data_IF_263530917894
#
_entry.id   IF_263530917894
#
_cell.length_a   1.000
_cell.length_b   1.000
_cell.length_c   1.000
_cell.angle_alpha   90.00
_cell.angle_beta   90.00
_cell.angle_gamma   90.00
#
_symmetry.space_group_name_H-M   'P 1'
#
loop_
_entity.id
_entity.type
_entity.pdbx_description
1 polymer ?
#
# COMPACT_ATOMS: atom_id res chain seq x y z
N UNK A 1 -26.99 -23.31 62.09
CA UNK A 1 -27.21 -24.01 63.75
C UNK A 1 -25.95 -24.16 64.19
N UNK A 2 -25.36 -23.13 64.97
CA UNK A 2 -25.48 -22.65 65.96
C UNK A 2 -23.94 -22.11 66.99
N UNK A 3 -24.69 -20.80 66.80
CA UNK A 3 -24.56 -19.59 68.15
C UNK A 3 -23.81 -19.92 69.24
N UNK A 4 -22.87 -19.19 69.75
CA UNK A 4 -22.50 -18.68 70.90
C UNK A 4 -21.28 -18.29 71.64
N UNK A 5 -20.61 -17.20 71.63
CA UNK A 5 -21.17 -16.01 72.52
C UNK A 5 -20.39 -16.60 73.87
N UNK A 6 -20.28 -15.42 74.61
CA UNK A 6 -19.65 -15.38 76.18
C UNK A 6 -18.63 -15.57 76.71
N UNK A 7 -17.78 -14.61 77.37
CA UNK A 7 -18.22 -13.46 78.30
C UNK A 7 -16.94 -12.57 78.69
N UNK A 8 -16.54 -11.43 78.58
CA UNK A 8 -16.78 -10.57 79.70
C UNK A 8 -15.78 -9.99 80.46
N UNK A 9 -15.47 -8.79 81.28
CA UNK A 9 -14.63 -8.53 82.35
C UNK A 9 -13.62 -7.64 81.77
N UNK A 10 -13.94 -5.80 81.77
CA UNK A 10 -14.47 -5.30 82.76
C UNK A 10 -13.05 -4.96 83.82
N UNK A 11 -13.25 -3.19 83.74
CA UNK A 11 -12.14 -2.43 84.65
C UNK A 11 -11.16 -2.00 84.32
N UNK A 12 -10.00 -1.07 84.01
CA UNK A 12 -9.83 0.20 85.01
C UNK A 12 -9.09 1.05 83.75
N UNK A 13 -9.85 2.36 83.46
CA UNK A 13 -9.63 4.06 84.38
C UNK A 13 -8.09 4.49 83.98
N UNK A 14 -7.75 4.92 83.25
CA UNK A 14 -6.77 6.32 83.08
C UNK A 14 -7.24 7.11 82.32
N UNK A 15 -7.93 7.90 83.14
CA UNK A 15 -8.46 9.44 82.58
C UNK A 15 -7.08 10.38 82.27
N UNK A 16 -6.99 10.75 80.66
CA UNK A 16 -5.98 11.62 80.44
C UNK A 16 -6.47 12.65 79.58
N UNK A 17 -7.19 14.15 80.11
CA UNK A 17 -7.70 14.71 79.75
C UNK A 17 -7.09 16.03 78.72
N UNK A 18 -7.75 15.66 77.56
CA UNK A 18 -7.02 17.10 76.33
C UNK A 18 -7.78 17.66 75.92
N UNK A 19 -7.93 18.52 75.89
CA UNK A 19 -9.16 19.82 75.12
C UNK A 19 -9.26 19.27 73.55
N UNK A 20 -10.25 18.71 72.89
CA UNK A 20 -10.52 18.88 72.02
C UNK A 20 -10.72 20.23 71.10
N UNK A 21 -9.77 20.32 70.20
CA UNK A 21 -9.47 21.56 69.14
C UNK A 21 -10.66 21.73 68.40
N UNK A 22 -10.85 23.43 68.27
CA UNK A 22 -12.24 24.04 67.29
C UNK A 22 -12.29 23.36 66.01
N UNK A 23 -13.34 23.34 65.76
CA UNK A 23 -14.38 23.19 64.83
C UNK A 23 -13.73 23.70 63.23
N UNK A 24 -12.61 24.46 63.40
CA UNK A 24 -12.23 25.32 62.22
C UNK A 24 -11.12 24.52 61.51
N UNK A 25 -10.89 23.47 62.46
CA UNK A 25 -9.46 22.73 61.35
C UNK A 25 -9.83 22.39 60.88
N UNK A 26 -11.20 21.19 60.56
CA UNK A 26 -11.58 20.36 60.09
C UNK A 26 -11.98 20.08 58.27
N UNK A 27 -12.07 21.59 58.13
CA UNK A 27 -12.49 21.77 56.78
C UNK A 27 -11.23 22.64 56.06
N UNK A 28 -10.37 22.40 56.43
CA UNK A 28 -9.07 22.88 55.94
C UNK A 28 -8.00 21.29 55.16
N UNK A 29 -8.55 20.26 55.54
CA UNK A 29 -8.14 19.02 55.31
C UNK A 29 -9.05 18.54 54.47
N UNK A 30 -10.13 18.76 53.92
CA UNK A 30 -10.88 18.02 52.46
C UNK A 30 -11.09 19.08 51.27
N UNK A 31 -9.96 20.00 51.17
CA UNK A 31 -9.39 20.85 50.06
C UNK A 31 -8.34 20.73 48.90
N UNK A 32 -7.77 19.33 49.29
CA UNK A 32 -6.65 19.66 47.85
C UNK A 32 -6.76 17.95 47.23
N UNK A 33 -7.96 17.38 46.54
CA UNK A 33 -7.97 16.25 45.65
C UNK A 33 -7.99 17.22 44.23
N UNK A 34 -6.89 17.23 43.43
CA UNK A 34 -6.95 17.67 41.98
C UNK A 34 -8.02 17.64 41.08
N UNK A 35 -8.92 17.84 41.21
CA UNK A 35 -10.05 17.77 39.76
C UNK A 35 -10.20 17.46 38.76
N UNK A 36 -10.49 16.89 38.25
CA UNK A 36 -10.25 16.54 36.61
C UNK A 36 -9.96 17.18 35.43
N UNK A 37 -8.51 17.18 35.02
CA UNK A 37 -8.09 17.92 33.96
C UNK A 37 -9.32 18.97 33.10
N UNK A 38 -8.54 20.13 32.53
CA UNK A 38 -9.83 21.02 32.16
C UNK A 38 -9.15 20.61 30.88
N UNK A 39 -10.33 20.64 29.93
CA UNK A 39 -9.66 20.27 28.74
C UNK A 39 -9.09 20.56 27.47
N UNK A 40 -8.63 21.22 27.57
CA UNK A 40 -7.02 22.09 27.46
C UNK A 40 -5.92 21.11 27.79
N UNK A 41 -5.83 21.18 28.89
CA UNK A 41 -4.59 20.26 29.68
C UNK A 41 -4.78 18.51 29.34
N UNK A 42 -5.80 17.72 29.20
CA UNK A 42 -6.52 16.68 28.80
C UNK A 42 -5.52 16.95 26.82
N UNK A 43 -6.18 17.55 26.26
CA UNK A 43 -5.81 17.93 25.00
C UNK A 43 -4.34 17.92 24.63
N UNK A 44 -3.18 18.78 25.73
CA UNK A 44 -1.78 18.66 25.99
C UNK A 44 -1.17 17.46 26.21
N UNK A 45 -1.90 16.29 27.03
CA UNK A 45 -0.93 15.56 27.57
C UNK A 45 -1.73 14.58 26.54
N UNK A 46 -2.40 14.37 25.83
CA UNK A 46 -3.14 13.62 24.92
C UNK A 46 -1.77 13.65 23.34
N UNK A 47 -1.57 15.14 23.31
CA UNK A 47 -0.50 15.27 22.43
C UNK A 47 0.82 14.87 22.76
N UNK A 48 1.03 15.48 23.97
CA UNK A 48 2.21 14.93 24.32
C UNK A 48 2.96 13.07 24.84
N UNK A 49 1.36 12.67 24.96
CA UNK A 49 0.94 11.20 24.63
C UNK A 49 1.48 10.80 23.41
N UNK A 50 0.61 11.51 21.72
CA UNK A 50 1.29 11.18 20.91
C UNK A 50 2.35 11.45 20.13
N UNK A 51 3.05 12.39 20.64
CA UNK A 51 4.29 12.65 20.64
C UNK A 51 5.27 11.65 20.91
N UNK A 52 5.00 10.96 21.95
CA UNK A 52 5.87 9.85 22.03
C UNK A 52 5.57 8.61 21.62
N UNK A 53 4.35 8.19 21.25
CA UNK A 53 3.90 6.89 20.95
C UNK A 53 4.15 7.18 19.48
N UNK A 54 4.46 7.97 18.81
CA UNK A 54 4.73 7.94 17.41
C UNK A 54 6.47 8.08 17.72
N UNK A 55 6.66 8.40 18.09
CA UNK A 55 8.77 8.57 18.44
C UNK A 55 9.15 7.47 18.42
N UNK A 56 8.57 6.03 19.24
CA UNK A 56 8.69 4.56 19.30
C UNK A 56 8.75 3.91 17.58
N UNK A 57 8.23 4.10 16.90
CA UNK A 57 8.42 3.63 15.18
C UNK A 57 9.39 4.75 14.56
N UNK A 58 9.42 5.86 14.80
CA UNK A 58 10.44 6.62 13.93
C UNK A 58 11.86 6.54 14.37
N UNK A 59 12.18 5.92 16.11
CA UNK A 59 13.60 5.54 16.38
C UNK A 59 14.21 4.38 15.20
N UNK A 60 13.15 3.79 15.55
CA UNK A 60 13.89 2.36 14.66
C UNK A 60 14.40 2.90 13.20
N UNK A 61 13.44 3.80 12.53
CA UNK A 61 14.51 4.32 11.20
C UNK A 61 15.23 5.38 11.23
N UNK A 62 15.42 5.77 12.32
CA UNK A 62 15.97 7.17 12.45
C UNK A 62 17.46 6.71 12.90
N UNK A 63 17.42 5.65 14.35
CA UNK A 63 18.48 4.92 14.46
C UNK A 63 18.66 2.91 14.00
N UNK A 64 18.85 3.12 12.88
CA UNK A 64 19.09 1.57 12.21
C UNK A 64 20.07 1.18 13.73
N UNK A 65 19.88 -0.35 13.30
CA UNK A 65 21.16 -0.87 14.55
C UNK A 65 22.45 -0.79 13.83
N UNK A 66 23.00 -0.28 14.72
CA UNK A 66 24.69 0.03 13.97
C UNK A 66 25.41 -1.31 13.74
N UNK A 67 25.63 -1.88 12.47
CA UNK A 67 26.31 -3.18 12.53
C UNK A 67 27.53 -2.47 12.40
N UNK A 68 28.52 -3.45 13.69
CA UNK A 68 29.78 -2.69 14.15
C UNK A 68 31.08 -3.51 12.98
N UNK A 69 31.89 -3.07 12.33
CA UNK A 69 32.35 -2.99 11.26
C UNK A 69 33.13 -4.63 11.45
N UNK A 70 33.64 -5.09 12.75
CA UNK A 70 34.02 -6.25 12.70
C UNK A 70 33.09 -7.48 12.85
N UNK A 71 31.58 -7.27 13.32
CA UNK A 71 30.66 -8.14 13.78
C UNK A 71 30.48 -8.93 13.00
N UNK A 72 30.27 -10.48 12.98
CA UNK A 72 29.86 -11.72 11.74
C UNK A 72 28.14 -11.40 11.29
N UNK A 73 27.74 -10.04 12.15
CA UNK A 73 26.68 -9.84 11.60
C UNK A 73 26.72 -8.72 10.63
N UNK A 74 27.69 -7.84 10.51
CA UNK A 74 27.87 -6.64 9.21
C UNK A 74 28.13 -7.58 8.15
N UNK A 75 28.58 -9.02 7.97
CA UNK A 75 28.90 -9.89 7.10
C UNK A 75 28.13 -10.55 6.58
N UNK A 76 26.93 -11.04 7.58
CA UNK A 76 25.53 -11.43 6.78
C UNK A 76 24.46 -10.38 6.45
N UNK A 77 24.62 -9.12 7.15
CA UNK A 77 23.92 -8.37 6.65
C UNK A 77 24.32 -8.05 5.24
N UNK A 78 25.94 -7.71 5.07
CA UNK A 78 26.54 -7.35 3.45
C UNK A 78 26.09 -8.32 2.74
N UNK A 79 26.17 -9.79 3.40
CA UNK A 79 25.95 -10.84 2.30
C UNK A 79 24.15 -10.81 2.10
N UNK A 80 23.09 -10.46 3.18
CA UNK A 80 21.91 -10.02 2.39
C UNK A 80 21.45 -8.99 1.53
N UNK A 81 22.36 -7.83 1.84
CA UNK A 81 22.66 -6.74 0.86
C UNK A 81 23.17 -7.28 -0.71
N UNK A 82 23.82 -7.94 -0.50
CA UNK A 82 24.94 -8.69 -1.98
C UNK A 82 23.87 -9.02 -2.30
N UNK A 83 23.35 -10.53 -1.58
CA UNK A 83 22.45 -11.11 -2.09
C UNK A 83 21.05 -10.89 -2.45
N UNK A 84 20.34 -9.52 -2.18
CA UNK A 84 18.95 -8.46 -2.46
C UNK A 84 20.04 -7.78 -3.79
N UNK A 85 20.94 -7.56 -3.96
CA UNK A 85 21.43 -6.98 -5.07
C UNK A 85 21.81 -7.67 -5.70
N UNK A 86 22.50 -9.09 -6.20
CA UNK A 86 22.35 -9.81 -6.78
C UNK A 86 21.03 -10.50 -7.59
N UNK A 87 19.72 -10.58 -6.73
CA UNK A 87 18.53 -10.89 -6.74
C UNK A 87 18.22 -9.84 -7.45
N UNK A 88 18.44 -8.35 -7.31
CA UNK A 88 17.41 -7.41 -7.67
C UNK A 88 17.96 -7.01 -9.26
N UNK A 89 19.53 -7.17 -9.54
CA UNK A 89 20.28 -7.05 -10.92
C UNK A 89 20.19 -7.93 -11.69
N UNK A 90 20.28 -9.23 -11.07
CA UNK A 90 20.30 -10.57 -12.09
C UNK A 90 18.35 -10.54 -12.42
N UNK A 91 17.69 -10.72 -11.88
CA UNK A 91 15.99 -11.08 -11.79
C UNK A 91 15.17 -10.17 -12.28
N UNK A 92 15.76 -8.43 -12.47
CA UNK A 92 14.85 -7.65 -12.84
C UNK A 92 15.26 -7.51 -14.44
N UNK A 93 16.91 -7.40 -14.76
CA UNK A 93 16.80 -7.71 -15.81
C UNK A 93 16.61 -8.85 -17.09
N UNK A 94 16.70 -9.63 -16.43
CA UNK A 94 15.91 -11.60 -16.78
C UNK A 94 14.59 -11.35 -16.81
N UNK A 95 13.96 -10.76 -16.28
CA UNK A 95 12.32 -10.36 -16.57
C UNK A 95 11.37 -9.62 -17.36
N UNK A 96 12.42 -8.62 -17.24
CA UNK A 96 12.16 -7.64 -18.63
C UNK A 96 12.75 -7.74 -19.98
N UNK A 97 13.71 -8.59 -20.11
CA UNK A 97 14.97 -8.77 -21.41
C UNK A 97 14.85 -10.50 -22.06
N UNK A 98 14.09 -11.57 -21.19
CA UNK A 98 14.05 -12.97 -21.43
C UNK A 98 12.92 -13.50 -20.59
N UNK A 99 11.48 -13.53 -21.37
CA UNK A 99 10.44 -13.65 -20.50
C UNK A 99 10.24 -15.10 -20.54
N UNK A 100 10.64 -15.71 -21.84
CA UNK A 100 10.99 -17.14 -22.07
C UNK A 100 11.66 -18.08 -20.92
N UNK A 101 12.92 -17.27 -20.27
CA UNK A 101 13.92 -18.24 -19.30
C UNK A 101 13.31 -18.18 -18.06
N UNK A 102 12.32 -17.15 -17.29
CA UNK A 102 11.27 -17.21 -16.90
C UNK A 102 10.26 -18.42 -16.04
N UNK A 103 10.74 -19.61 -17.19
CA UNK A 103 9.93 -20.87 -16.99
C UNK A 103 10.50 -22.15 -15.79
N UNK A 104 11.96 -21.33 -15.27
CA UNK A 104 12.27 -22.11 -13.83
C UNK A 104 11.72 -22.25 -12.87
N UNK A 105 10.40 -22.45 -12.65
CA UNK A 105 9.24 -22.87 -11.95
C UNK A 105 9.38 -22.33 -10.45
N UNK A 106 10.20 -22.35 -9.63
CA UNK A 106 10.38 -22.19 -8.08
C UNK A 106 10.39 -20.67 -7.86
N UNK A 107 10.28 -19.35 -8.40
CA UNK A 107 10.78 -17.92 -7.96
C UNK A 107 9.52 -17.69 -8.27
N UNK A 108 9.02 -18.12 -8.81
CA UNK A 108 7.34 -17.70 -9.21
C UNK A 108 6.29 -18.02 -8.41
N UNK A 109 6.81 -19.30 -7.73
CA UNK A 109 5.34 -19.46 -6.98
C UNK A 109 5.76 -18.55 -5.58
N UNK A 110 7.19 -18.67 -4.90
CA UNK A 110 7.35 -17.47 -3.92
C UNK A 110 6.99 -16.47 -4.08
N UNK A 111 7.25 -15.40 -4.81
CA UNK A 111 6.58 -14.40 -5.15
C UNK A 111 5.28 -14.24 -5.13
N UNK A 112 4.48 -15.51 -5.47
CA UNK A 112 2.81 -15.31 -5.91
C UNK A 112 2.57 -15.91 -4.55
N UNK A 113 3.72 -16.52 -3.92
CA UNK A 113 3.16 -17.03 -2.55
C UNK A 113 3.11 -15.57 -1.33
N UNK A 114 4.29 -14.71 -1.44
CA UNK A 114 3.92 -13.50 -0.82
C UNK A 114 3.14 -12.24 -1.11
N UNK A 115 2.67 -12.27 -2.59
CA UNK A 115 1.82 -11.18 -2.95
C UNK A 115 0.49 -11.99 -2.31
N UNK A 116 0.20 -13.13 -2.14
CA UNK A 116 -1.03 -13.70 -1.72
C UNK A 116 -1.37 -14.12 -0.37
N UNK A 117 0.02 -13.95 0.42
CA UNK A 117 -0.14 -13.93 1.71
C UNK A 117 -0.44 -12.95 2.47
N UNK A 118 0.04 -11.83 1.95
CA UNK A 118 -0.37 -10.36 2.50
C UNK A 118 -1.70 -9.75 2.12
N UNK A 119 -1.92 -10.41 1.51
CA UNK A 119 -3.49 -9.38 0.72
C UNK A 119 -3.58 -7.94 0.59
N UNK A 120 -2.12 -7.37 0.18
CA UNK A 120 -1.89 -5.78 0.24
C UNK A 120 -2.22 -5.59 -1.34
N UNK A 121 -2.39 -4.78 -1.34
CA UNK A 121 -3.26 -3.84 -2.71
C UNK A 121 -1.58 -4.57 -3.93
N UNK A 122 -1.97 -5.14 -5.12
CA UNK A 122 -0.75 -5.56 -5.55
C UNK A 122 -0.37 -4.21 -6.42
N UNK A 123 -0.72 -2.97 -6.23
CA UNK A 123 -0.55 -1.66 -6.34
C UNK A 123 0.80 -0.98 -5.19
N UNK A 124 0.40 -1.61 -3.82
CA UNK A 124 1.43 -1.03 -3.15
C UNK A 124 2.30 -2.24 -2.57
N UNK A 125 2.19 -3.42 -2.83
CA UNK A 125 3.28 -4.01 -3.02
C UNK A 125 4.44 -3.65 -4.22
N UNK A 126 3.79 -3.05 -5.72
CA UNK A 126 4.75 -2.49 -6.74
C UNK A 126 5.24 -1.27 -6.06
N UNK A 127 4.69 -1.05 -5.36
CA UNK A 127 5.02 0.77 -4.58
C UNK A 127 6.53 0.51 -3.70
N UNK A 128 6.25 -0.06 -2.81
CA UNK A 128 7.38 -0.53 -2.33
C UNK A 128 8.36 -0.86 -2.46
N UNK A 129 8.61 -1.78 -3.45
CA UNK A 129 9.69 -2.59 -4.59
C UNK A 129 10.17 -1.02 -5.38
N UNK A 130 9.28 -0.57 -5.77
CA UNK A 130 9.85 0.65 -6.34
C UNK A 130 11.06 1.72 -5.33
N UNK A 131 9.65 2.06 -3.67
CA UNK A 131 10.98 2.62 -3.42
C UNK A 131 12.07 1.80 -2.59
N UNK A 132 12.00 0.32 -2.05
CA UNK A 132 13.14 0.17 -1.93
C UNK A 132 14.42 -0.52 -2.57
N UNK A 133 13.99 -0.42 -4.09
CA UNK A 133 14.96 -0.40 -5.26
C UNK A 133 16.03 1.39 -4.84
N UNK A 134 14.98 2.47 -5.04
CA UNK A 134 15.45 3.93 -4.84
C UNK A 134 16.59 3.55 -3.83
N UNK A 135 16.11 3.15 -2.73
CA UNK A 135 16.71 3.55 -1.06
C UNK A 135 18.05 3.03 -1.17
N UNK A 136 17.69 1.25 -2.02
CA UNK A 136 19.34 0.37 -1.80
C UNK A 136 20.17 1.21 -2.73
N UNK A 137 19.94 1.76 -4.08
CA UNK A 137 20.72 2.72 -4.90
C UNK A 137 21.24 3.61 -4.44
N UNK A 138 20.48 4.76 -3.65
CA UNK A 138 20.91 5.59 -2.99
C UNK A 138 22.09 5.33 -1.97
N UNK A 139 21.85 3.94 -1.14
CA UNK A 139 22.68 3.27 0.09
C UNK A 139 23.97 3.26 -0.51
N UNK A 140 23.71 2.06 -1.58
CA UNK A 140 25.16 1.60 -2.04
C UNK A 140 26.13 3.23 -2.84
N UNK A 141 25.67 3.86 -3.32
CA UNK A 141 25.83 5.48 -3.77
C UNK A 141 26.83 6.10 -2.71
N UNK A 142 25.87 6.17 -1.05
CA UNK A 142 26.49 6.70 0.03
C UNK A 142 27.17 6.56 0.23
N UNK A 143 27.67 4.66 0.83
CA UNK A 143 28.57 4.27 1.04
C UNK A 143 30.05 4.34 0.06
N UNK A 144 29.88 4.31 -1.43
CA UNK A 144 30.84 4.82 -2.62
C UNK A 144 31.25 6.21 -2.11
N UNK A 145 30.61 6.86 -2.10
CA UNK A 145 31.33 8.52 -1.72
C UNK A 145 31.82 8.42 -0.47
N UNK A 146 31.23 7.68 0.52
CA UNK A 146 31.95 7.87 1.71
C UNK A 146 33.10 7.23 1.46
N UNK A 147 33.62 6.51 1.05
CA UNK A 147 34.69 5.35 0.64
C UNK A 147 35.53 5.95 0.18
N UNK A 148 35.42 6.68 -1.01
CA UNK A 148 35.82 7.71 -2.22
C UNK A 148 36.77 8.63 -1.36
N UNK A 149 35.89 9.30 -0.53
CA UNK A 149 36.48 10.55 0.20
C UNK A 149 37.07 10.39 1.52
N UNK A 150 37.90 8.94 1.33
CA UNK A 150 38.79 8.38 2.50
C UNK A 150 40.05 7.83 1.18
N UNK A 151 39.55 7.19 0.17
CA UNK A 151 41.14 6.50 0.19
C UNK A 151 41.80 7.76 -1.27
N UNK A 152 41.12 8.93 -1.40
CA UNK A 152 41.59 10.53 -2.47
C UNK A 152 42.15 11.47 -1.25
N UNK A 153 42.16 11.02 0.22
CA UNK A 153 42.98 11.99 0.83
C UNK A 153 44.25 12.63 0.40
N UNK A 154 44.85 11.51 -0.37
CA UNK A 154 46.13 11.54 -0.71
C UNK A 154 46.17 12.50 -1.83
N UNK A 155 45.17 12.60 -2.30
CA UNK A 155 44.90 13.40 -3.46
C UNK A 155 44.81 14.80 -3.51
N UNK A 156 44.55 15.39 -2.35
CA UNK A 156 44.39 16.86 -1.36
C UNK A 156 43.69 16.70 -0.46
N UNK A 157 42.67 18.33 -0.72
CA UNK A 157 41.18 18.51 -0.33
C UNK A 157 39.93 17.20 -0.43
N UNK A 158 39.60 16.99 0.21
CA UNK A 158 38.59 15.82 0.11
C UNK A 158 36.81 16.49 0.15
N UNK A 159 35.72 15.97 -0.20
CA UNK A 159 34.77 16.67 0.16
C UNK A 159 34.17 16.50 1.74
N UNK A 160 34.73 15.55 2.76
CA UNK A 160 35.00 15.21 3.95
C UNK A 160 35.52 16.45 5.06
N UNK A 161 36.76 16.85 4.08
CA UNK A 161 37.72 17.87 4.91
C UNK A 161 36.91 18.96 5.01
N UNK A 162 36.12 19.37 3.16
CA UNK A 162 35.70 20.56 3.35
C UNK A 162 34.56 21.16 4.22
N UNK A 163 33.97 19.80 3.58
CA UNK A 163 32.66 20.02 4.76
C UNK A 163 32.95 20.23 6.70
N UNK A 164 33.70 19.79 6.74
CA UNK A 164 34.00 19.13 8.32
C UNK A 164 33.49 18.35 8.99
N UNK A 165 33.33 17.38 8.05
CA UNK A 165 32.56 15.78 8.76
C UNK A 165 33.59 15.32 9.09
N UNK A 166 35.09 15.11 8.55
CA UNK A 166 35.81 14.04 8.54
C UNK A 166 36.17 13.72 10.35
N UNK A 167 36.45 14.40 11.10
CA UNK A 167 36.50 13.82 12.39
C UNK A 167 35.61 13.70 13.20
N UNK A 168 34.14 13.87 12.52
CA UNK A 168 32.77 13.56 12.53
C UNK A 168 32.42 12.07 12.94
N UNK A 169 31.43 11.60 13.52
CA UNK A 169 30.74 10.14 14.06
C UNK A 169 30.68 9.52 12.49
N UNK A 170 30.68 8.42 12.32
CA UNK A 170 30.08 7.18 11.76
C UNK A 170 28.76 7.90 11.03
N UNK A 171 28.16 8.03 11.92
CA UNK A 171 27.07 8.28 11.25
C UNK A 171 26.78 9.66 11.15
N UNK A 172 27.29 10.77 11.02
CA UNK A 172 27.41 11.92 10.83
C UNK A 172 27.90 11.77 9.47
N UNK A 173 28.76 11.17 8.94
CA UNK A 173 29.04 10.88 7.90
C UNK A 173 28.38 10.11 7.11
N UNK A 174 27.79 9.00 7.50
CA UNK A 174 26.78 8.39 6.61
C UNK A 174 25.44 9.25 6.55
N UNK A 175 25.04 10.11 7.47
CA UNK A 175 23.96 11.09 6.72
C UNK A 175 24.49 12.14 6.08
N UNK A 176 25.71 12.89 5.78
CA UNK A 176 26.05 13.73 5.22
C UNK A 176 26.25 12.88 3.67
N UNK A 177 27.15 11.53 3.66
CA UNK A 177 26.91 11.18 2.54
C UNK A 177 25.45 10.91 1.83
N UNK A 178 24.35 10.18 2.51
CA UNK A 178 23.55 10.30 2.24
C UNK A 178 22.80 11.30 1.58
N UNK A 179 22.73 12.49 2.18
CA UNK A 179 21.85 13.58 2.02
C UNK A 179 22.79 14.31 0.18
N UNK A 180 23.60 14.04 0.43
CA UNK A 180 24.46 14.38 -0.87
C UNK A 180 24.18 13.63 -2.34
N UNK A 181 23.97 12.29 -2.02
CA UNK A 181 23.68 11.46 -3.30
C UNK A 181 22.01 11.46 -3.18
N UNK A 182 21.48 11.79 -2.22
CA UNK A 182 19.96 12.09 -2.38
C UNK A 182 19.86 13.73 -2.89
N UNK A 183 20.44 14.45 -2.66
CA UNK A 183 20.14 15.61 -3.50
C UNK A 183 21.02 15.65 -4.89
N UNK A 184 21.82 15.35 -5.09
CA UNK A 184 22.54 14.64 -6.85
C UNK A 184 21.84 13.94 -7.30
N UNK A 185 21.08 12.54 -7.27
CA UNK A 185 20.24 11.74 -8.05
C UNK A 185 18.69 12.94 -7.81
N UNK A 186 18.26 13.30 -7.12
CA UNK A 186 17.30 13.93 -7.12
C UNK A 186 17.91 15.61 -8.39
N UNK A 187 18.51 15.72 -8.79
CA UNK A 187 18.95 16.64 -9.20
C UNK A 187 18.96 18.35 -8.89
N UNK A 188 18.89 18.42 -7.25
CA UNK A 188 18.76 19.60 -6.86
C UNK A 188 20.17 20.23 -6.53
N UNK A 189 21.03 19.35 -5.75
CA UNK A 189 22.62 20.09 -5.94
C UNK A 189 22.63 21.44 -5.17
N UNK A 190 22.22 21.55 -4.18
CA UNK A 190 22.48 22.65 -3.32
C UNK A 190 23.79 23.54 -2.92
N UNK A 191 24.96 22.05 -3.94
CA UNK A 191 26.12 22.53 -3.44
C UNK A 191 27.34 23.06 -2.09
N UNK A 192 26.23 22.69 -1.08
CA UNK A 192 26.97 22.36 0.57
C UNK A 192 28.13 21.35 0.56
N UNK A 193 27.95 20.37 0.16
CA UNK A 193 28.80 19.21 -0.27
C UNK A 193 28.81 19.05 -1.82
N UNK A 194 29.62 19.03 -1.80
CA UNK A 194 30.79 19.10 -3.72
C UNK A 194 31.85 18.34 -3.75
N UNK A 195 32.08 17.71 -5.10
CA UNK A 195 33.37 17.49 -5.00
C UNK A 195 34.47 18.13 -5.42
N UNK A 196 35.65 18.08 -4.45
CA UNK A 196 36.94 18.93 -4.29
C UNK A 196 37.86 18.64 -5.76
N UNK A 197 38.29 17.10 -5.69
CA UNK A 197 39.31 16.52 -6.50
C UNK A 197 38.62 15.87 -7.46
N UNK A 198 39.83 14.77 -8.10
CA UNK A 198 39.25 14.37 -9.61
C UNK A 198 38.78 13.60 -9.67
N UNK A 199 39.11 12.66 -8.82
CA UNK A 199 38.33 11.21 -8.14
C UNK A 199 37.15 11.64 -8.12
N UNK A 200 37.03 12.08 -6.87
CA UNK A 200 34.98 12.65 -6.64
C UNK A 200 33.89 13.30 -7.72
N UNK A 201 35.24 14.55 -8.71
CA UNK A 201 33.93 14.93 -9.75
C UNK A 201 33.91 13.83 -10.66
N UNK A 202 34.84 12.74 -11.15
CA UNK A 202 34.41 11.25 -12.18
C UNK A 202 33.16 11.02 -11.22
N UNK A 203 33.21 10.61 -10.10
CA UNK A 203 32.29 9.70 -9.69
C UNK A 203 30.94 10.44 -9.58
N UNK A 204 30.98 11.61 -9.39
CA UNK A 204 29.97 12.69 -9.41
C UNK A 204 29.00 12.74 -10.53
N UNK A 205 29.95 12.54 -11.92
CA UNK A 205 29.37 12.98 -12.56
C UNK A 205 28.90 11.36 -13.17
N UNK A 206 29.26 10.05 -13.14
CA UNK A 206 28.62 9.07 -13.06
C UNK A 206 27.43 8.95 -12.24
N UNK A 207 27.67 9.16 -10.71
CA UNK A 207 25.99 9.09 -10.34
C UNK A 207 25.28 10.52 -10.44
N UNK A 208 25.22 11.01 -11.26
CA UNK A 208 24.68 11.76 -11.73
C UNK A 208 23.88 11.65 -13.49
N UNK A 209 24.74 11.18 -14.24
CA UNK A 209 24.37 10.10 -15.14
C UNK A 209 23.27 9.21 -14.53
N UNK A 210 23.67 8.42 -13.63
CA UNK A 210 22.48 7.16 -13.67
C UNK A 210 21.44 8.06 -12.44
N UNK A 211 21.41 9.36 -12.06
CA UNK A 211 20.23 9.83 -11.27
C UNK A 211 19.15 10.45 -12.41
N UNK A 212 20.14 10.61 -13.38
CA UNK A 212 19.19 11.46 -14.70
C UNK A 212 18.41 10.46 -15.47
N UNK A 213 19.22 9.29 -15.49
CA UNK A 213 18.27 8.08 -16.34
C UNK A 213 18.00 7.39 -15.35
N UNK A 214 17.97 6.79 -14.12
CA UNK A 214 17.00 6.96 -13.07
C UNK A 214 15.50 7.15 -12.89
N UNK A 215 15.66 8.44 -12.56
CA UNK A 215 14.51 9.24 -12.83
C UNK A 215 12.80 8.96 -13.74
N UNK A 216 13.68 8.73 -15.47
CA UNK A 216 12.99 8.77 -16.33
C UNK A 216 12.51 6.55 -16.15
N UNK A 217 13.04 6.11 -16.02
CA UNK A 217 12.88 4.83 -15.08
C UNK A 217 11.71 4.71 -14.14
N UNK A 218 11.68 5.75 -12.90
CA UNK A 218 10.91 5.92 -11.92
C UNK A 218 9.37 6.18 -12.18
N UNK A 219 9.69 7.60 -13.24
CA UNK A 219 8.74 7.90 -13.63
C UNK A 219 7.52 7.12 -14.24
N UNK A 220 8.02 6.37 -15.23
CA UNK A 220 7.77 5.00 -16.17
C UNK A 220 6.66 4.02 -15.67
N UNK A 221 7.69 3.58 -14.44
CA UNK A 221 6.86 2.51 -13.34
C UNK A 221 6.13 3.20 -12.72
N UNK A 222 6.00 4.41 -12.14
CA UNK A 222 4.90 5.03 -11.11
C UNK A 222 3.93 5.13 -12.22
N UNK A 223 4.17 5.62 -13.81
CA UNK A 223 3.22 5.80 -14.55
C UNK A 223 2.34 4.47 -15.01
N UNK A 224 3.08 3.35 -15.21
CA UNK A 224 2.56 1.63 -15.16
C UNK A 224 1.43 1.70 -13.83
N UNK A 225 1.90 1.79 -12.85
CA UNK A 225 1.50 1.36 -11.72
C UNK A 225 -0.19 2.19 -11.59
N UNK A 226 0.13 3.32 -12.06
CA UNK A 226 -1.40 4.51 -12.04
C UNK A 226 -2.13 3.96 -12.96
N UNK A 227 -2.11 3.44 -14.19
CA UNK A 227 -2.24 3.11 -15.18
C UNK A 227 -3.11 1.25 -14.89
N UNK A 228 -2.33 0.35 -14.23
CA UNK A 228 -2.94 -0.44 -13.79
C UNK A 228 -3.93 -0.38 -12.99
N UNK A 229 -3.45 0.81 -12.01
CA UNK A 229 -4.66 1.06 -10.77
C UNK A 229 -6.09 1.58 -11.28
N UNK A 230 -6.20 2.13 -12.13
CA UNK A 230 -7.34 2.78 -12.88
C UNK A 230 -7.67 2.31 -14.20
N UNK A 231 -6.88 1.04 -14.62
CA UNK A 231 -7.28 -0.19 -15.61
C UNK A 231 -8.86 -0.04 -15.85
N UNK A 232 -10.11 -0.29 -14.89
CA UNK A 232 -10.98 -0.18 -15.27
C UNK A 232 -11.84 0.64 -15.65
N UNK A 233 -11.28 1.88 -14.98
CA UNK A 233 -12.12 3.39 -15.30
C UNK A 233 -11.96 3.82 -16.58
N UNK A 234 -10.28 3.94 -16.74
CA UNK A 234 -9.82 3.98 -18.08
C UNK A 234 -10.44 3.32 -19.23
N UNK A 235 -10.66 2.24 -19.12
CA UNK A 235 -11.67 0.97 -19.96
C UNK A 235 -12.88 1.12 -20.54
N UNK A 236 -13.73 1.57 -19.35
CA UNK A 236 -14.72 2.13 -19.40
C UNK A 236 -15.20 3.33 -19.98
N UNK A 237 -13.94 4.30 -19.49
CA UNK A 237 -13.99 5.89 -20.29
C UNK A 237 -13.56 5.47 -22.04
N UNK A 238 -13.30 4.79 -22.10
CA UNK A 238 -12.94 4.50 -23.69
C UNK A 238 -13.78 4.01 -24.50
N UNK A 239 -14.22 3.17 -24.06
CA UNK A 239 -15.58 2.18 -24.74
C UNK A 239 -16.82 3.81 -24.35
N UNK A 240 -16.87 4.10 -23.48
CA UNK A 240 -18.52 5.63 -23.83
C UNK A 240 -17.42 6.39 -24.58
N UNK A 241 -16.24 6.86 -24.78
CA UNK A 241 -15.69 7.62 -25.82
C UNK A 241 -15.60 7.45 -26.98
N UNK A 242 -15.78 5.89 -27.97
CA UNK A 242 -15.83 5.24 -28.94
C UNK A 242 -17.56 5.63 -29.54
N UNK A 243 -18.62 5.24 -28.13
CA UNK A 243 -19.55 5.15 -28.34
C UNK A 243 -19.97 7.18 -29.31
N UNK A 244 -19.19 7.73 -28.46
CA UNK A 244 -19.69 9.21 -28.75
C UNK A 244 -19.15 9.71 -29.58
N UNK A 245 -18.28 9.06 -30.15
CA UNK A 245 -17.38 9.26 -31.44
C UNK A 245 -18.31 8.90 -32.79
N UNK A 246 -18.88 7.77 -32.78
CA UNK A 246 -19.80 6.80 -33.29
C UNK A 246 -21.05 7.55 -33.94
N UNK A 247 -21.73 7.88 -32.72
CA UNK A 247 -22.35 8.96 -32.75
C UNK A 247 -22.84 10.49 -33.48
N UNK A 248 -21.19 10.87 -33.12
CA UNK A 248 -21.20 12.23 -34.19
C UNK A 248 -20.67 12.03 -35.53
N UNK A 249 -20.24 10.59 -35.88
CA UNK A 249 -20.06 10.23 -37.17
C UNK A 249 -21.19 10.15 -37.87
N UNK A 250 -22.44 9.57 -37.26
CA UNK A 250 -23.56 9.10 -37.81
C UNK A 250 -24.96 10.26 -37.36
N UNK A 251 -24.22 11.51 -37.51
CA UNK A 251 -25.20 12.27 -37.16
C UNK A 251 -26.47 12.38 -36.59
N UNK A 252 -26.92 11.45 -35.41
CA UNK A 252 -28.01 11.20 -35.17
C UNK A 252 -28.44 12.00 -34.24
N UNK A 253 -30.19 12.48 -34.44
CA UNK A 253 -30.49 13.25 -34.15
C UNK A 253 -30.81 13.33 -32.04
N UNK A 254 -30.32 14.46 -31.35
CA UNK A 254 -30.63 14.74 -30.09
C UNK A 254 -31.58 13.76 -29.21
N UNK A 255 -32.46 13.39 -29.09
CA UNK A 255 -32.98 12.36 -28.80
C UNK A 255 -32.61 11.06 -29.05
N UNK A 256 -32.38 10.49 -29.88
CA UNK A 256 -31.70 9.17 -30.29
C UNK A 256 -30.10 9.03 -29.32
N UNK A 257 -29.85 10.27 -29.86
CA UNK A 257 -28.65 10.60 -28.83
C UNK A 257 -28.47 9.97 -27.53
N UNK A 258 -29.26 11.09 -26.90
CA UNK A 258 -29.84 10.80 -25.56
C UNK A 258 -30.25 9.75 -24.86
N UNK A 259 -31.02 8.84 -25.55
CA UNK A 259 -31.15 7.90 -25.33
C UNK A 259 -29.96 6.78 -25.56
N UNK A 260 -29.52 6.58 -26.24
CA UNK A 260 -28.21 4.98 -26.33
C UNK A 260 -27.09 5.72 -25.64
N UNK A 261 -26.88 7.32 -25.56
CA UNK A 261 -25.58 7.48 -24.52
C UNK A 261 -26.07 7.01 -22.83
N UNK A 262 -27.22 7.41 -22.48
CA UNK A 262 -28.05 6.74 -21.53
C UNK A 262 -27.92 5.21 -21.24
N UNK A 263 -28.56 4.39 -22.60
CA UNK A 263 -28.27 2.83 -22.68
C UNK A 263 -26.61 2.52 -22.41
N UNK A 264 -25.63 3.09 -22.75
CA UNK A 264 -24.65 2.66 -22.53
C UNK A 264 -23.44 2.88 -21.61
N UNK A 265 -23.97 3.80 -20.74
CA UNK A 265 -23.72 4.20 -19.80
C UNK A 265 -23.99 3.62 -18.57
N UNK A 266 -25.76 2.79 -18.76
CA UNK A 266 -26.41 2.18 -17.53
C UNK A 266 -25.55 0.36 -17.81
N UNK A 267 -25.70 0.30 -19.65
CA UNK A 267 -24.64 -1.10 -19.72
C UNK A 267 -23.67 -1.53 -19.27
N UNK A 268 -22.70 -0.37 -19.52
CA UNK A 268 -21.07 -0.59 -18.85
C UNK A 268 -20.78 -0.35 -17.49
N UNK A 269 -22.09 0.08 -16.41
CA UNK A 269 -21.93 0.02 -15.22
C UNK A 269 -22.38 -0.96 -13.96
N UNK A 270 -23.24 -1.70 -15.38
CA UNK A 270 -24.07 -2.97 -14.58
C UNK A 270 -23.45 -4.67 -15.73
N UNK A 271 -22.69 -4.52 -16.68
CA UNK A 271 -21.70 -5.39 -17.15
C UNK A 271 -20.74 -5.61 -16.74
N UNK A 272 -20.13 -7.16 -16.61
CA UNK A 272 -18.92 -7.24 -16.22
C UNK A 272 -17.68 -6.53 -17.15
N UNK A 273 -16.25 -6.32 -16.60
CA UNK A 273 -15.63 -6.31 -17.64
C UNK A 273 -15.26 -7.12 -18.64
N UNK A 274 -15.55 -9.01 -18.35
CA UNK A 274 -15.04 -10.20 -18.71
C UNK A 274 -16.70 -10.51 -19.21
N UNK A 275 -16.38 -11.47 -20.46
CA UNK A 275 -17.40 -12.13 -20.77
C UNK A 275 -17.79 -13.46 -19.63
N UNK A 276 -18.61 -13.48 -18.72
CA UNK A 276 -19.08 -14.45 -17.55
C UNK A 276 -18.70 -15.48 -18.50
N UNK A 277 -19.28 -15.80 -19.79
CA UNK A 277 -19.81 -17.35 -19.83
C UNK A 277 -18.39 -18.04 -20.40
N UNK A 278 -17.78 -17.14 -20.96
CA UNK A 278 -16.02 -17.57 -21.44
C UNK A 278 -15.10 -17.71 -20.47
N UNK A 279 -14.82 -17.10 -18.96
CA UNK A 279 -14.72 -17.30 -17.49
C UNK A 279 -15.19 -18.61 -16.97
N UNK A 280 -16.57 -18.74 -17.18
CA UNK A 280 -17.12 -20.09 -16.85
C UNK A 280 -16.66 -21.41 -17.15
N UNK A 281 -16.41 -21.19 -18.42
CA UNK A 281 -15.87 -22.37 -19.32
C UNK A 281 -14.48 -22.86 -19.17
N UNK A 282 -13.70 -21.57 -18.49
CA UNK A 282 -12.22 -22.19 -17.91
C UNK A 282 -12.53 -22.65 -16.68
N UNK A 283 -13.33 -22.77 -15.42
CA UNK A 283 -13.42 -23.74 -14.20
C UNK A 283 -13.67 -25.18 -14.51
N UNK A 284 -13.32 -25.95 -13.93
CA UNK A 284 -13.78 -27.22 -14.01
C UNK A 284 -15.11 -27.63 -14.07
N UNK A 285 -15.79 -28.59 -14.40
CA UNK A 285 -17.10 -28.93 -14.79
C UNK A 285 -18.28 -28.61 -13.09
N UNK A 286 -16.90 -29.21 -12.12
CA UNK A 286 -17.92 -29.12 -11.00
C UNK A 286 -18.04 -27.94 -10.09
N UNK A 287 -17.14 -27.25 -10.38
CA UNK A 287 -16.57 -25.90 -9.75
C UNK A 287 -17.66 -24.78 -10.61
N UNK A 288 -17.69 -24.81 -12.03
CA UNK A 288 -18.83 -24.22 -12.56
C UNK A 288 -20.26 -24.39 -11.94
N UNK A 289 -20.95 -25.92 -12.00
CA UNK A 289 -21.73 -26.19 -11.37
C UNK A 289 -21.93 -25.46 -9.83
N UNK A 290 -21.10 -25.10 -9.43
CA UNK A 290 -21.18 -24.99 -8.04
C UNK A 290 -21.62 -23.48 -8.17
N UNK A 291 -20.61 -22.61 -8.60
CA UNK A 291 -20.56 -20.86 -8.60
C UNK A 291 -22.28 -20.84 -9.77
N UNK A 292 -22.52 -21.52 -10.12
CA UNK A 292 -24.11 -21.29 -11.29
C UNK A 292 -24.92 -21.72 -10.21
N UNK A 293 -24.92 -22.74 -9.43
CA UNK A 293 -26.38 -22.92 -8.42
C UNK A 293 -26.05 -21.65 -7.72
N UNK A 294 -25.18 -21.26 -7.26
CA UNK A 294 -24.96 -20.19 -6.12
C UNK A 294 -25.26 -19.13 -6.14
N UNK A 295 -24.43 -18.48 -7.77
CA UNK A 295 -25.22 -17.31 -7.81
C UNK A 295 -26.48 -16.90 -8.58
N UNK A 296 -27.47 -18.16 -8.82
CA UNK A 296 -28.60 -18.17 -9.61
C UNK A 296 -29.75 -19.18 -8.91
N UNK A 297 -29.16 -19.04 -7.70
CA UNK A 297 -30.14 -19.79 -6.54
C UNK A 297 -31.46 -19.26 -6.11
N UNK A 298 -30.99 -17.66 -6.54
CA UNK A 298 -32.59 -16.79 -5.85
C UNK A 298 -33.32 -16.48 -7.01
N UNK A 299 -33.10 -16.61 -8.64
CA UNK A 299 -33.49 -15.84 -9.67
C UNK A 299 -34.12 -17.36 -10.52
N UNK A 300 -33.65 -18.40 -11.08
CA UNK A 300 -34.01 -19.51 -11.50
C UNK A 300 -35.46 -19.94 -10.88
N UNK A 301 -34.49 -20.64 -9.72
CA UNK A 301 -35.08 -21.63 -8.92
C UNK A 301 -36.73 -21.05 -7.97
N UNK A 302 -36.61 -19.58 -8.31
CA UNK A 302 -37.92 -18.82 -7.87
C UNK A 302 -39.04 -18.94 -8.99
N UNK A 303 -38.59 -19.03 -10.17
CA UNK A 303 -39.39 -19.53 -11.28
C UNK A 303 -40.27 -20.16 -11.24
N UNK A 304 -41.47 -21.15 -10.94
CA UNK A 304 -42.26 -22.17 -11.06
C UNK A 304 -42.43 -22.67 -12.20
N UNK A 305 -42.22 -22.19 -13.66
CA UNK A 305 -41.61 -23.17 -14.42
C UNK A 305 -40.17 -23.87 -14.70
N UNK A 306 -39.62 -23.09 -14.07
CA UNK A 306 -38.16 -24.40 -13.86
C UNK A 306 -37.86 -24.59 -12.26
N UNK A 307 -38.76 -25.05 -11.57
CA UNK A 307 -38.77 -25.78 -10.54
C UNK A 307 -39.27 -27.28 -10.80
N UNK A 308 -39.85 -27.47 -11.94
CA UNK A 308 -40.49 -28.41 -12.25
C UNK A 308 -38.97 -29.36 -13.17
N UNK A 309 -37.86 -28.33 -13.36
CA UNK A 309 -37.09 -29.02 -14.90
C UNK A 309 -35.94 -29.63 -13.28
N UNK A 310 -35.14 -30.33 -13.59
CA UNK A 310 -34.07 -30.93 -12.95
C UNK A 310 -32.58 -29.75 -13.01
N UNK A 311 -32.14 -29.83 -11.71
CA UNK A 311 -31.61 -28.86 -11.73
C UNK A 311 -30.01 -28.70 -12.31
N UNK A 312 -29.41 -29.66 -12.86
CA UNK A 312 -28.50 -30.35 -13.89
C UNK A 312 -29.09 -29.46 -15.42
N UNK A 313 -30.11 -29.95 -15.68
CA UNK A 313 -30.71 -29.14 -16.80
C UNK A 313 -30.92 -27.26 -17.05
N UNK A 314 -31.59 -26.82 -15.68
CA UNK A 314 -31.64 -25.39 -15.03
C UNK A 314 -30.01 -24.86 -15.24
N UNK A 315 -28.80 -25.40 -14.70
CA UNK A 315 -27.41 -25.46 -14.44
C UNK A 315 -26.97 -24.94 -16.42
N UNK A 316 -27.11 -26.07 -17.01
CA UNK A 316 -26.59 -26.00 -18.32
C UNK A 316 -27.41 -24.59 -19.28
N UNK A 317 -28.53 -24.62 -18.89
CA UNK A 317 -29.52 -23.70 -19.62
C UNK A 317 -28.90 -22.42 -19.32
N UNK A 318 -28.60 -22.07 -18.11
CA UNK A 318 -28.16 -20.71 -17.26
C UNK A 318 -26.96 -20.40 -17.84
N UNK A 319 -26.16 -21.45 -18.83
CA UNK A 319 -24.80 -21.12 -19.31
C UNK A 319 -25.18 -20.49 -20.57
N UNK A 320 -26.36 -20.35 -21.34
CA UNK A 320 -26.80 -19.78 -22.47
C UNK A 320 -27.35 -18.66 -22.68
N UNK A 321 -28.41 -18.24 -20.86
CA UNK A 321 -29.06 -17.31 -20.55
C UNK A 321 -28.09 -15.74 -20.84
N UNK A 322 -28.50 -14.96 -21.63
CA UNK A 322 -27.55 -13.69 -21.88
C UNK A 322 -29.05 -12.85 -20.55
N UNK A 323 -28.32 -11.90 -19.92
CA UNK A 323 -28.69 -10.95 -19.49
C UNK A 323 -29.75 -9.38 -20.31
N UNK A 324 -30.74 -9.27 -20.53
CA UNK A 324 -31.05 -8.11 -21.16
C UNK A 324 -31.16 -7.13 -20.25
N UNK A 325 -30.10 -5.78 -20.81
CA UNK A 325 -30.02 -4.78 -19.63
C UNK A 325 -31.14 -3.65 -20.66
N UNK A 326 -32.52 -2.97 -20.30
CA UNK A 326 -33.23 -2.14 -20.47
C UNK A 326 -33.23 -0.80 -19.71
N UNK A 327 -33.46 0.09 -20.60
CA UNK A 327 -33.93 1.16 -19.85
C UNK A 327 -35.38 1.35 -19.11
N UNK A 328 -35.68 2.61 -18.44
CA UNK A 328 -37.03 3.30 -18.65
C UNK A 328 -37.00 3.83 -19.83
N UNK A 329 -38.50 3.75 -20.37
CA UNK A 329 -39.16 3.51 -21.72
C UNK A 329 -38.63 3.11 -22.89
N UNK A 330 -37.96 2.04 -22.47
CA UNK A 330 -37.53 1.27 -24.00
C UNK A 330 -38.70 -0.05 -23.95
N UNK A 331 -39.38 0.01 -24.84
CA UNK A 331 -40.20 -0.59 -25.72
C UNK A 331 -39.63 -2.31 -26.06
N UNK A 332 -40.27 -3.38 -24.21
CA UNK A 332 -39.67 -4.37 -24.95
C UNK A 332 -40.46 -5.41 -26.39
N UNK A 333 -41.58 -5.25 -26.45
CA UNK A 333 -42.38 -6.10 -27.00
C UNK A 333 -43.68 -4.79 -27.96
N UNK A 334 -44.01 -5.42 -29.13
CA UNK A 334 -44.56 -4.71 -29.87
C UNK A 334 -45.65 -5.88 -30.58
N UNK A 335 -47.22 -5.45 -30.44
CA UNK A 335 -48.11 -6.45 -31.26
C UNK A 335 -47.77 -5.75 -32.61
N UNK A 336 -47.51 -7.11 -33.13
CA UNK A 336 -47.48 -6.85 -34.78
C UNK A 336 -46.83 -8.24 -35.08
N UNK A 337 -47.06 -8.44 -36.52
CA UNK A 337 -46.92 -9.82 -37.19
C UNK A 337 -45.46 -9.76 -37.23
N UNK A 338 -44.85 -10.95 -37.07
CA UNK A 338 -43.69 -11.26 -37.08
C UNK A 338 -42.68 -11.34 -38.09
N UNK A 339 -42.28 -9.93 -38.41
CA UNK A 339 -41.16 -9.51 -39.65
C UNK A 339 -40.37 -8.24 -39.58
N UNK A 340 -39.72 -8.84 -38.20
CA UNK A 340 -38.44 -8.69 -38.11
C UNK A 340 -36.80 -9.73 -38.35
N UNK A 341 -36.41 -9.42 -39.50
CA UNK A 341 -35.13 -10.73 -39.45
C UNK A 341 -34.80 -10.55 -38.09
N UNK A 342 -34.54 -11.72 -37.39
CA UNK A 342 -33.50 -12.18 -36.85
C UNK A 342 -32.17 -12.22 -36.71
N UNK A 343 -31.24 -11.18 -36.24
CA UNK A 343 -29.84 -11.29 -36.26
C UNK A 343 -29.74 -11.40 -34.45
N UNK A 344 -29.77 -11.88 -34.22
CA UNK A 344 -28.96 -12.41 -32.97
C UNK A 344 -27.61 -12.94 -33.27
#
# INVERSE_FOLDING_TARGET
MTINNRDSRGRNSQQDGRPLPPLRKQRSALATQPGPPTRRVRALIWMAQLYHSYKRPLRFILDPPLLDPRSNEKLRWDALVMFVVLYSAIVVPLQMGFPELTRLIKLRHFVAKVEEAFDLDAVLARLTRLIGQVLLVTHIFSCFWHLIGFTTEDEGTTWMIETDVRNKSVRDRYICSFYWVVATLCGVGYGDVHATNRTERLFSMAVSIVGASGYGLIIGSLTKILENWHRETTTRARKLSMIQAFVRKKRLPRNLKGRLMRYFRHYIAKTSAFDERELLYEFSLSLRGEILHETYRNTFFRIPAFQQLSSLFVLDMAMFIKPLIVIKGDILAREGPTNIPRSC
#
